data_IF_967274509673
#
_entry.id   IF_967274509673
#
_cell.length_a   1.000
_cell.length_b   1.000
_cell.length_c   1.000
_cell.angle_alpha   90.00
_cell.angle_beta   90.00
_cell.angle_gamma   90.00
#
_symmetry.space_group_name_H-M   'P 1'
#
loop_
_entity.id
_entity.type
_entity.pdbx_description
1 polymer ?
#
# COMPACT_ATOMS: atom_id res chain seq x y z
N UNK A 1 -17.37 19.62 5.16
CA UNK A 1 -16.09 19.71 5.38
C UNK A 1 -15.28 18.67 4.41
N UNK A 2 -14.70 19.68 3.70
CA UNK A 2 -13.71 18.28 2.25
C UNK A 2 -13.46 17.39 2.61
N UNK A 3 -13.64 16.24 2.15
CA UNK A 3 -13.04 15.10 1.73
C UNK A 3 -11.72 14.78 2.15
N UNK A 4 -11.06 14.73 2.66
CA UNK A 4 -9.14 14.77 2.32
C UNK A 4 -8.75 13.06 2.15
N UNK A 5 -8.24 13.18 1.47
CA UNK A 5 -7.62 11.57 0.62
C UNK A 5 -6.25 11.08 0.43
N UNK A 6 -5.89 10.22 1.31
CA UNK A 6 -4.21 9.88 1.54
C UNK A 6 -4.36 8.45 0.75
N UNK A 7 -3.10 8.83 0.03
CA UNK A 7 -2.71 6.86 -0.79
C UNK A 7 -1.61 6.61 0.18
N UNK A 8 -1.75 5.73 0.80
CA UNK A 8 -1.00 4.75 1.11
C UNK A 8 -0.65 3.68 0.50
N UNK A 9 0.57 3.27 0.40
CA UNK A 9 1.54 1.65 0.07
C UNK A 9 1.72 1.21 1.08
N UNK A 10 1.64 -0.60 0.95
CA UNK A 10 2.02 -0.97 1.87
C UNK A 10 3.15 -2.25 1.16
N UNK A 11 4.62 -2.13 1.05
CA UNK A 11 5.56 -2.28 1.04
C UNK A 11 5.41 -4.27 1.49
N UNK A 12 5.31 -5.00 0.54
CA UNK A 12 5.13 -6.51 0.81
C UNK A 12 6.33 -6.92 0.64
N UNK A 13 6.74 -8.04 0.84
CA UNK A 13 7.79 -9.24 0.06
C UNK A 13 7.19 -10.64 0.13
N UNK A 14 6.53 -11.10 -1.79
CA UNK A 14 6.24 -12.44 -1.15
C UNK A 14 7.70 -13.21 -0.77
N UNK A 15 7.21 -14.78 -0.65
CA UNK A 15 8.34 -15.57 0.00
C UNK A 15 8.53 -16.94 -1.12
N UNK A 16 9.19 -16.18 -1.93
CA UNK A 16 9.83 -16.96 -3.46
C UNK A 16 10.97 -18.45 -2.50
N UNK A 17 11.05 -18.42 -1.21
CA UNK A 17 12.06 -19.58 -1.20
C UNK A 17 11.65 -21.23 -1.46
N UNK A 18 10.72 -21.71 -2.09
CA UNK A 18 10.46 -22.89 -1.99
C UNK A 18 10.38 -22.60 -4.05
N UNK A 19 10.30 -21.38 -4.26
CA UNK A 19 10.71 -21.49 -5.92
C UNK A 19 11.97 -21.41 -6.31
N UNK A 20 12.41 -20.70 -5.51
CA UNK A 20 14.49 -20.51 -5.32
C UNK A 20 15.30 -22.28 -5.06
N UNK A 21 14.18 -22.90 -4.04
CA UNK A 21 14.58 -24.28 -4.19
C UNK A 21 13.94 -25.19 -5.25
N UNK A 22 13.18 -25.08 -5.88
CA UNK A 22 12.85 -25.88 -6.82
C UNK A 22 11.67 -26.70 -6.83
N UNK A 23 10.99 -26.32 -5.92
CA UNK A 23 9.61 -27.13 -5.10
C UNK A 23 9.10 -26.77 -5.56
N UNK A 24 8.92 -25.58 -5.85
CA UNK A 24 6.81 -24.64 -6.10
C UNK A 24 7.84 -24.16 -7.48
N UNK A 25 6.68 -24.25 -8.99
CA UNK A 25 6.73 -23.31 -9.66
C UNK A 25 6.66 -22.08 -9.81
N UNK A 26 7.16 -20.63 -10.31
CA UNK A 26 6.61 -19.73 -10.16
C UNK A 26 5.46 -19.50 -9.88
N UNK A 27 4.63 -18.56 -8.56
CA UNK A 27 3.50 -18.54 -8.38
C UNK A 27 3.06 -17.13 -9.74
N UNK A 28 1.61 -16.61 -10.28
CA UNK A 28 0.89 -16.27 -10.43
C UNK A 28 -0.32 -15.69 -10.17
N UNK A 29 -0.62 -14.63 -10.06
CA UNK A 29 -1.56 -13.64 -9.25
C UNK A 29 -2.52 -13.10 -10.82
N UNK A 30 -3.92 -13.87 -10.80
CA UNK A 30 -4.92 -12.93 -11.71
C UNK A 30 -5.97 -11.66 -11.06
N UNK A 31 -5.18 -10.73 -11.04
CA UNK A 31 -5.79 -9.16 -10.22
C UNK A 31 -7.03 -9.32 -10.91
N UNK A 32 -7.57 -9.79 -12.01
CA UNK A 32 -9.37 -9.88 -11.88
C UNK A 32 -9.79 -11.11 -10.75
N UNK A 33 -9.46 -11.55 -9.93
CA UNK A 33 -9.89 -12.62 -9.13
C UNK A 33 -9.63 -12.09 -7.79
N UNK A 34 -8.86 -11.03 -7.39
CA UNK A 34 -8.60 -10.98 -6.07
C UNK A 34 -9.81 -10.01 -5.60
N UNK A 35 -10.02 -10.43 -4.44
CA UNK A 35 -10.92 -10.22 -3.77
C UNK A 35 -10.09 -8.09 -3.20
N UNK A 36 -10.26 -7.22 -3.53
CA UNK A 36 -9.95 -6.14 -3.00
C UNK A 36 -11.10 -5.09 -2.82
N UNK A 37 -12.50 -5.74 -2.34
CA UNK A 37 -13.31 -5.03 -1.62
C UNK A 37 -13.36 -5.53 0.16
N UNK A 38 -12.93 -7.15 -0.24
CA UNK A 38 -12.91 -8.09 0.94
C UNK A 38 -11.32 -7.69 1.80
N UNK A 39 -10.59 -7.13 0.79
CA UNK A 39 -8.97 -6.53 1.57
C UNK A 39 -9.33 -5.00 1.98
N UNK A 40 -10.41 -4.27 1.60
CA UNK A 40 -10.56 -2.96 1.83
C UNK A 40 -11.12 -3.03 3.25
N UNK A 41 -12.11 -4.07 3.53
CA UNK A 41 -12.70 -4.19 4.81
C UNK A 41 -12.29 -4.98 6.02
N UNK A 42 -11.29 -5.93 5.39
CA UNK A 42 -10.33 -6.07 6.12
C UNK A 42 -9.38 -4.86 7.23
N UNK A 43 -8.68 -4.68 5.94
CA UNK A 43 -8.25 -3.06 6.74
C UNK A 43 -8.61 -2.13 7.64
N UNK A 44 -10.38 -1.87 7.32
CA UNK A 44 -11.15 -1.52 8.19
C UNK A 44 -11.47 -1.90 9.31
N UNK A 45 -11.41 -3.35 9.41
CA UNK A 45 -11.57 -3.97 10.70
C UNK A 45 -10.49 -4.04 11.41
N UNK A 46 -9.51 -4.63 10.74
CA UNK A 46 -8.28 -4.62 11.47
C UNK A 46 -7.08 -3.44 12.01
N UNK A 47 -7.80 -2.19 11.78
CA UNK A 47 -7.08 -0.78 12.12
C UNK A 47 -8.56 -0.34 12.17
N UNK A 48 -9.13 -0.76 13.03
CA UNK A 48 -10.82 -0.25 13.86
C UNK A 48 -9.80 0.38 14.65
N UNK A 49 -10.37 2.07 15.09
CA UNK A 49 -9.70 2.93 15.91
C UNK A 49 -11.10 3.68 16.54
N UNK A 50 -11.95 3.71 15.78
CA UNK A 50 -13.15 4.47 15.81
C UNK A 50 -13.29 5.99 14.88
N UNK A 51 -12.48 5.89 13.81
CA UNK A 51 -12.41 7.40 13.04
C UNK A 51 -12.90 6.92 12.03
N UNK A 52 -14.10 7.46 11.44
CA UNK A 52 -14.85 7.07 10.26
C UNK A 52 -13.97 7.19 8.71
N UNK A 53 -13.29 7.05 8.22
CA UNK A 53 -12.28 6.57 7.11
C UNK A 53 -13.11 5.68 6.57
N UNK A 54 -13.49 5.44 4.95
CA UNK A 54 -12.79 4.41 4.17
C UNK A 54 -11.84 4.09 3.18
N UNK A 55 -11.78 2.67 3.39
CA UNK A 55 -10.41 2.46 2.88
C UNK A 55 -10.77 2.27 1.35
N UNK A 56 -10.24 2.03 0.11
CA UNK A 56 -10.33 1.60 -0.79
C UNK A 56 -9.06 1.19 -1.71
N UNK A 57 -8.70 -0.30 -1.87
CA UNK A 57 -7.55 -0.84 -2.86
C UNK A 57 -7.68 0.00 -4.00
N UNK A 58 -6.83 0.04 -5.12
CA UNK A 58 -6.49 -0.01 -6.37
C UNK A 58 -6.62 -1.46 -6.67
N UNK A 59 -7.51 -1.82 -7.76
CA UNK A 59 -7.66 -3.01 -8.13
C UNK A 59 -7.08 -4.29 -8.96
N UNK A 60 -5.61 -3.09 -8.78
CA UNK A 60 -4.29 -3.79 -9.20
C UNK A 60 -3.05 -3.44 -8.03
N UNK A 61 -2.15 -4.19 -8.43
CA UNK A 61 -0.74 -4.04 -7.51
C UNK A 61 0.85 -3.90 -8.41
N UNK A 62 1.50 -3.16 -7.86
CA UNK A 62 2.73 -2.90 -8.56
C UNK A 62 3.77 -3.88 -7.99
N UNK A 63 4.60 -5.07 -9.06
CA UNK A 63 4.72 -5.91 -9.21
C UNK A 63 6.36 -6.12 -8.69
N UNK A 64 7.47 -7.35 -8.94
CA UNK A 64 8.51 -7.17 -8.50
C UNK A 64 9.21 -6.94 -10.27
N UNK A 65 8.95 -7.35 -10.98
CA UNK A 65 9.25 -7.50 -13.19
C UNK A 65 9.00 -5.74 -12.73
N UNK A 66 8.03 -5.02 -12.25
CA UNK A 66 7.90 -3.68 -12.57
C UNK A 66 9.13 -2.47 -11.49
N UNK A 67 9.22 -3.16 -10.32
CA UNK A 67 10.68 -2.66 -9.64
C UNK A 67 11.05 -2.83 -10.08
N UNK A 68 12.05 -4.01 -10.93
CA UNK A 68 13.21 -4.20 -10.94
C UNK A 68 13.63 -3.92 -12.42
N UNK A 69 12.57 -3.28 -13.39
CA UNK A 69 13.04 -2.33 -14.43
C UNK A 69 13.12 -0.84 -13.81
N UNK A 70 12.43 -1.14 -13.14
CA UNK A 70 12.64 0.76 -12.73
C UNK A 70 13.59 0.73 -11.60
N UNK A 71 14.78 0.50 -10.91
CA UNK A 71 15.79 -0.28 -10.61
C UNK A 71 16.87 0.36 -11.76
N UNK A 72 16.63 -0.90 -12.61
CA UNK A 72 17.93 -0.57 -13.52
C UNK A 72 17.59 0.73 -14.39
N UNK A 73 16.88 1.46 -14.57
CA UNK A 73 16.62 2.51 -15.81
C UNK A 73 17.46 3.46 -14.78
N UNK A 74 17.78 3.30 -13.80
CA UNK A 74 18.83 4.74 -12.71
C UNK A 74 17.90 5.06 -12.39
N UNK A 75 16.53 5.78 -12.29
CA UNK A 75 16.00 6.38 -11.88
C UNK A 75 15.99 6.80 -9.93
N UNK A 76 16.10 6.95 -9.00
CA UNK A 76 15.84 6.58 -7.73
C UNK A 76 14.38 6.95 -7.44
N UNK A 77 13.85 8.08 -7.66
CA UNK A 77 12.89 8.65 -7.58
C UNK A 77 11.24 7.66 -8.63
N UNK A 78 11.73 6.77 -9.25
CA UNK A 78 10.91 5.96 -10.34
C UNK A 78 10.24 4.51 -9.18
N UNK A 79 11.56 4.47 -8.24
CA UNK A 79 11.23 3.26 -7.60
C UNK A 79 10.45 3.45 -6.36
N UNK A 80 10.57 4.69 -5.82
CA UNK A 80 9.00 5.19 -5.04
C UNK A 80 7.66 4.91 -5.39
N UNK A 81 7.26 4.42 -6.97
CA UNK A 81 6.16 4.44 -7.48
C UNK A 81 4.86 5.73 -6.78
N UNK A 82 5.42 6.94 -6.36
CA UNK A 82 5.00 8.83 -6.98
C UNK A 82 3.79 8.31 -7.51
N UNK A 83 3.97 8.12 -9.16
CA UNK A 83 3.48 7.75 -10.22
C UNK A 83 1.85 7.33 -10.22
N UNK A 84 2.26 5.55 -9.71
CA UNK A 84 1.18 4.75 -9.79
C UNK A 84 0.32 5.68 -8.34
N UNK A 85 1.05 6.21 -7.47
CA UNK A 85 -0.30 7.05 -6.67
C UNK A 85 -0.81 8.14 -6.90
N UNK A 86 0.07 9.40 -7.64
CA UNK A 86 -0.52 10.13 -8.20
C UNK A 86 -2.24 9.98 -9.42
N UNK A 87 -1.55 8.75 -10.06
CA UNK A 87 -2.76 8.13 -10.88
C UNK A 87 -3.77 7.61 -10.26
N UNK A 88 -3.54 6.71 -9.03
CA UNK A 88 -4.86 6.19 -7.74
C UNK A 88 -5.36 7.47 -7.52
N UNK A 89 -5.05 8.47 -6.88
CA UNK A 89 -5.45 9.55 -6.45
C UNK A 89 -6.33 10.40 -7.20
N UNK A 90 -5.94 10.35 -8.50
CA UNK A 90 -6.81 11.15 -9.67
C UNK A 90 -8.39 10.46 -10.13
N UNK A 91 -8.09 9.02 -9.90
CA UNK A 91 -8.96 7.99 -10.20
C UNK A 91 -10.07 8.00 -9.04
N UNK A 92 -9.54 7.73 -7.96
CA UNK A 92 -10.39 7.52 -6.69
C UNK A 92 -11.32 8.75 -6.40
N UNK A 93 -11.16 9.91 -7.42
CA UNK A 93 -12.52 11.08 -7.03
C UNK A 93 -13.81 10.22 -7.49
N UNK A 94 -14.43 9.80 -6.37
CA UNK A 94 -15.62 9.54 -6.84
C UNK A 94 -16.12 7.95 -7.11
N UNK A 95 -14.65 7.63 -7.43
CA UNK A 95 -14.40 5.90 -7.49
C UNK A 95 -15.22 4.99 -6.62
N UNK A 96 -16.10 3.84 -6.95
CA UNK A 96 -16.38 3.05 -5.76
C UNK A 96 -15.34 2.13 -5.77
N UNK A 97 -15.52 1.23 -4.81
CA UNK A 97 -14.68 0.27 -4.20
C UNK A 97 -14.74 -1.17 -5.17
N UNK A 98 -13.39 -1.82 -5.56
CA UNK A 98 -11.84 -0.96 -5.65
C UNK A 98 -12.14 0.31 -6.34
N UNK A 99 -10.97 0.62 -6.29
CA UNK A 99 -10.45 1.92 -7.15
C UNK A 99 -10.05 1.01 -8.54
N UNK A 100 -10.80 1.58 -9.55
CA UNK A 100 -10.57 0.46 -11.30
C UNK A 100 -9.26 1.67 -11.80
N UNK A 101 -7.66 1.46 -11.38
CA UNK A 101 -6.77 1.92 -11.80
C UNK A 101 -5.99 1.46 -13.10
N UNK A 102 -6.59 0.16 -13.86
CA UNK A 102 -6.08 -0.33 -14.71
C UNK A 102 -5.68 0.34 -16.40
N UNK A 103 -6.63 1.06 -16.68
CA UNK A 103 -6.15 2.42 -17.44
C UNK A 103 -5.20 3.15 -17.57
N UNK A 104 -5.00 3.53 -15.95
CA UNK A 104 -4.49 4.89 -15.80
C UNK A 104 -2.66 4.24 -15.39
N UNK A 105 -3.20 2.91 -14.94
CA UNK A 105 -1.57 2.09 -14.63
C UNK A 105 -0.94 1.12 -15.93
N UNK A 106 -1.45 0.82 -17.00
CA UNK A 106 -1.02 0.35 -17.82
C UNK A 106 0.54 0.57 -18.24
N UNK A 107 0.41 1.77 -18.68
CA UNK A 107 1.85 2.61 -19.43
C UNK A 107 3.07 2.29 -18.09
N UNK A 108 2.47 2.03 -16.69
CA UNK A 108 3.37 2.60 -15.77
C UNK A 108 3.97 0.71 -15.21
N UNK A 109 3.24 -0.53 -15.52
CA UNK A 109 3.85 -1.95 -15.54
C UNK A 109 4.57 -2.02 -16.51
N UNK A 110 5.30 -3.07 -15.97
CA UNK A 110 6.05 -3.46 -17.18
C UNK A 110 5.64 -4.70 -17.90
N UNK A 111 5.18 -5.28 -16.75
CA UNK A 111 4.15 -6.70 -17.43
C UNK A 111 2.23 -6.18 -18.17
N UNK A 112 1.98 -5.99 -18.88
CA UNK A 112 0.57 -5.55 -18.97
C UNK A 112 -0.76 -6.58 -19.28
N UNK A 113 0.06 -8.13 -19.31
CA UNK A 113 -1.20 -9.33 -18.30
C UNK A 113 -1.08 -9.39 -17.33
N UNK A 114 -2.37 -8.59 -16.12
CA UNK A 114 -2.74 -8.66 -15.32
C UNK A 114 -3.57 -9.94 -14.68
N UNK A 115 -3.33 -10.94 -15.22
CA UNK A 115 -4.26 -12.43 -15.16
C UNK A 115 -3.05 -13.06 -15.26
N UNK A 116 -1.87 -12.46 -15.58
CA UNK A 116 -0.96 -13.75 -15.47
C UNK A 116 0.15 -12.83 -14.95
N UNK A 117 0.12 -12.39 -14.10
CA UNK A 117 1.15 -10.84 -13.17
C UNK A 117 1.87 -11.76 -12.16
N UNK A 118 3.09 -11.63 -11.72
CA UNK A 118 3.50 -11.82 -10.38
C UNK A 118 2.72 -10.89 -9.00
N UNK A 119 3.02 -11.99 -8.24
CA UNK A 119 2.61 -10.90 -6.88
C UNK A 119 3.23 -9.58 -6.51
N UNK A 120 2.37 -8.89 -5.57
CA UNK A 120 2.58 -8.01 -5.28
C UNK A 120 3.62 -7.38 -4.27
N UNK A 121 4.47 -6.75 -4.63
CA UNK A 121 5.56 -6.03 -3.85
C UNK A 121 5.38 -4.90 -3.11
N UNK A 122 3.70 -4.02 -3.93
CA UNK A 122 3.59 -3.23 -2.88
C UNK A 122 2.01 -2.87 -3.92
N UNK A 123 0.74 -3.14 -2.50
CA UNK A 123 -0.21 -2.82 -2.33
C UNK A 123 -0.57 -1.07 -2.27
N UNK A 124 -1.12 -0.83 -3.10
CA UNK A 124 -1.69 0.87 -2.98
C UNK A 124 -3.30 0.72 -2.45
N UNK A 125 -3.87 1.77 -1.45
CA UNK A 125 -4.76 2.13 -1.19
C UNK A 125 -5.09 3.77 -0.36
N UNK A 126 -6.09 4.13 -1.25
CA UNK A 126 -6.96 5.32 -0.61
C UNK A 126 -7.57 5.38 0.65
N UNK A 127 -7.49 5.86 1.87
CA UNK A 127 -7.79 6.28 2.53
C UNK A 127 -9.12 7.81 2.49
N UNK A 128 -9.81 7.68 3.08
CA UNK A 128 -10.56 8.82 2.62
C UNK A 128 -11.61 9.30 3.67
N UNK A 129 -11.83 10.45 4.54
CA UNK A 129 -12.14 11.25 5.38
C UNK A 129 -12.03 12.65 5.57
N UNK A 130 -12.43 12.69 7.14
CA UNK A 130 -11.81 14.17 7.79
C UNK A 130 -10.12 14.26 7.89
N UNK A 131 -9.74 15.12 7.82
CA UNK A 131 -8.40 15.42 8.13
C UNK A 131 -7.35 15.02 9.11
N UNK A 132 -7.97 14.79 9.93
CA UNK A 132 -7.39 14.27 11.30
C UNK A 132 -7.55 12.50 11.51
N UNK A 133 -9.07 12.48 11.00
CA UNK A 133 -9.67 10.68 11.01
C UNK A 133 -8.53 10.50 9.93
N UNK A 134 -8.03 11.14 8.47
CA UNK A 134 -7.38 10.31 8.08
C UNK A 134 -5.57 9.58 8.82
N UNK A 135 -5.15 11.04 9.49
CA UNK A 135 -3.79 11.30 9.93
C UNK A 135 -3.91 9.92 11.44
N UNK A 136 -4.52 10.22 11.92
CA UNK A 136 -4.95 9.70 13.06
C UNK A 136 -5.46 7.75 12.80
N UNK A 137 -5.56 7.77 11.84
CA UNK A 137 -6.25 5.90 10.87
C UNK A 137 -4.49 5.50 10.56
N UNK A 138 -3.90 6.40 9.67
CA UNK A 138 -2.50 5.87 9.05
C UNK A 138 -1.56 5.42 9.86
N UNK A 139 -1.48 6.18 11.58
CA UNK A 139 -0.66 6.36 12.31
C UNK A 139 -0.81 4.91 13.13
N UNK A 140 -1.86 4.84 13.12
CA UNK A 140 -2.84 3.61 13.83
C UNK A 140 -2.23 2.26 12.89
N UNK A 141 -2.25 2.36 11.89
CA UNK A 141 -2.14 1.24 11.10
C UNK A 141 -0.15 1.12 11.42
N UNK A 142 0.50 2.44 11.16
CA UNK A 142 2.00 1.85 11.26
C UNK A 142 2.24 1.38 12.97
N UNK A 143 1.34 1.42 13.68
CA UNK A 143 1.90 1.09 15.16
C UNK A 143 1.12 -0.43 15.16
N UNK A 144 0.26 -0.56 13.90
CA UNK A 144 -0.24 -1.83 14.40
C UNK A 144 0.61 -2.87 13.61
N UNK A 145 1.33 -2.45 12.23
CA UNK A 145 2.44 -2.95 12.02
C UNK A 145 3.59 -2.97 12.62
N UNK A 146 4.02 -2.45 13.91
CA UNK A 146 4.92 -2.64 14.44
C UNK A 146 6.05 -1.23 14.52
N UNK A 147 5.97 -0.83 13.13
CA UNK A 147 6.42 0.62 13.01
C UNK A 147 6.98 1.35 13.87
N UNK A 148 8.39 1.65 14.63
CA UNK A 148 8.94 2.27 16.12
C UNK A 148 7.89 3.96 15.54
N UNK A 149 8.42 4.51 14.18
CA UNK A 149 8.87 5.97 14.14
C UNK A 149 6.98 6.14 13.99
N UNK A 150 5.89 5.43 13.91
CA UNK A 150 4.65 5.80 14.10
C UNK A 150 4.06 5.80 15.80
N UNK A 151 5.00 4.97 16.59
CA UNK A 151 4.52 5.48 18.28
C UNK A 151 4.70 7.10 18.76
N UNK A 152 3.47 7.12 19.39
CA UNK A 152 3.80 8.57 20.24
C UNK A 152 5.21 9.10 20.75
N UNK A 153 5.80 8.04 20.88
CA UNK A 153 7.50 7.98 22.48
C UNK A 153 7.90 8.84 21.08
N UNK A 154 8.21 8.03 19.83
CA UNK A 154 9.42 8.54 19.06
C UNK A 154 8.96 9.92 18.11
N UNK A 155 7.59 10.31 17.94
CA UNK A 155 7.35 11.43 17.42
C UNK A 155 7.38 12.75 18.42
N UNK A 156 7.55 12.18 19.79
CA UNK A 156 7.87 13.55 20.76
C UNK A 156 9.68 13.95 20.85
N UNK A 157 10.46 12.61 20.64
CA UNK A 157 11.99 12.22 20.45
C UNK A 157 12.13 13.28 19.65
N UNK A 158 11.77 13.08 18.22
CA UNK A 158 12.41 13.81 16.91
C UNK A 158 13.38 12.79 16.73
N UNK A 159 13.72 11.86 16.95
CA UNK A 159 15.25 11.46 16.52
C UNK A 159 15.15 9.69 16.17
N UNK A 160 14.29 9.40 15.22
CA UNK A 160 13.88 8.74 13.97
C UNK A 160 14.79 8.06 13.04
N UNK A 161 15.45 6.58 12.93
CA UNK A 161 16.22 6.52 11.82
C UNK A 161 15.95 5.41 11.23
N UNK A 162 16.61 5.47 10.10
CA UNK A 162 15.96 4.76 9.01
C UNK A 162 15.21 3.42 9.26
N UNK A 163 15.49 2.71 10.14
CA UNK A 163 15.55 1.59 10.57
C UNK A 163 13.82 1.72 11.50
N UNK A 164 13.49 2.52 11.65
CA UNK A 164 12.54 2.52 12.65
C UNK A 164 11.28 2.69 12.19
N UNK A 165 11.51 2.92 10.48
CA UNK A 165 10.32 3.03 9.71
C UNK A 165 9.80 1.52 8.45
N UNK A 166 10.63 0.65 9.74
CA UNK A 166 10.62 -0.82 9.04
C UNK A 166 9.60 -1.67 10.20
N UNK A 167 8.76 -2.18 9.33
CA UNK A 167 7.40 -2.47 10.06
C UNK A 167 7.25 -4.43 9.88
N UNK A 168 6.04 -5.29 10.53
CA UNK A 168 6.14 -6.25 10.37
C UNK A 168 4.60 -6.36 10.17
N UNK A 169 4.34 -7.62 8.83
CA UNK A 169 2.92 -7.83 9.45
C UNK A 169 2.29 -8.68 10.17
N UNK A 170 1.39 -9.00 10.72
CA UNK A 170 0.68 -9.43 11.74
C UNK A 170 0.78 -10.73 11.30
N UNK A 171 0.33 -12.43 11.81
CA UNK A 171 -0.29 -13.32 11.43
C UNK A 171 -1.53 -13.65 10.90
N UNK A 172 -1.95 -12.28 10.77
CA UNK A 172 -3.22 -12.20 10.58
C UNK A 172 -3.44 -11.78 9.18
N UNK A 173 -2.64 -10.37 8.78
CA UNK A 173 -1.98 -9.75 7.74
C UNK A 173 -1.23 -10.73 6.65
N UNK A 174 -0.18 -11.52 7.14
CA UNK A 174 0.12 -12.85 5.77
C UNK A 174 -0.63 -13.67 5.67
N UNK A 175 -1.75 -14.09 6.61
CA UNK A 175 -2.55 -15.11 6.30
C UNK A 175 -3.58 -14.59 5.35
N UNK A 176 -4.33 -12.82 5.73
CA UNK A 176 -5.19 -12.41 4.58
C UNK A 176 -4.14 -12.60 3.22
N UNK A 177 -2.83 -11.78 3.02
CA UNK A 177 -2.67 -11.64 2.02
C UNK A 177 -1.99 -12.68 0.98
N UNK A 178 -1.90 -13.84 1.53
CA UNK A 178 -1.64 -15.28 1.61
C UNK A 178 -2.97 -15.81 0.53
N UNK A 179 -4.33 -15.36 0.86
CA UNK A 179 -5.49 -16.02 0.50
C UNK A 179 -6.03 -15.23 -0.60
N UNK A 180 -5.40 -13.76 -0.86
CA UNK A 180 -5.85 -13.16 -2.09
C UNK A 180 -4.71 -13.29 -3.28
N UNK A 181 -3.35 -13.42 -2.37
CA UNK A 181 -2.39 -13.64 -3.80
C UNK A 181 -2.09 -15.13 -4.31
N UNK A 182 -2.50 -15.85 -3.43
CA UNK A 182 -1.42 -17.52 -4.04
C UNK A 182 -0.34 -17.91 -3.50
N UNK A 183 0.43 -17.02 -2.71
CA UNK A 183 1.66 -17.36 -2.19
C UNK A 183 1.74 -16.67 -0.40
N UNK A 184 2.84 -17.48 0.18
CA UNK A 184 3.21 -16.55 1.31
C UNK A 184 3.83 -15.12 1.38
N UNK A 185 4.22 -14.52 2.66
CA UNK A 185 4.31 -13.31 2.41
C UNK A 185 5.69 -13.26 3.82
N UNK A 186 6.50 -12.66 3.53
CA UNK A 186 7.88 -12.29 4.78
C UNK A 186 7.07 -11.39 5.71
N UNK A 187 7.32 -11.59 6.70
CA UNK A 187 7.35 -10.62 7.90
C UNK A 187 7.66 -8.98 7.57
N UNK A 188 8.69 -8.86 6.96
CA UNK A 188 9.09 -7.77 6.84
C UNK A 188 8.26 -6.71 6.17
N UNK A 189 7.56 -5.25 6.25
CA UNK A 189 6.63 -4.40 5.65
C UNK A 189 6.61 -3.19 6.09
N UNK A 190 7.00 -2.33 4.72
CA UNK A 190 6.74 -0.70 5.03
C UNK A 190 5.61 0.00 4.84
N UNK A 191 5.61 1.08 5.33
CA UNK A 191 4.26 1.96 4.75
C UNK A 191 4.92 3.33 4.79
N UNK A 192 4.26 3.19 3.33
CA UNK A 192 4.19 5.04 2.86
C UNK A 192 3.23 5.51 2.83
N UNK A 193 3.24 6.92 3.13
CA UNK A 193 2.68 7.74 2.18
C UNK A 193 3.39 8.32 1.05
N UNK A 194 2.30 8.07 0.09
CA UNK A 194 2.34 8.05 -1.59
C UNK A 194 2.14 9.52 -2.07
N UNK A 195 1.19 10.11 -1.85
CA UNK A 195 0.38 11.00 -2.54
C UNK A 195 -1.18 11.71 -1.68
N UNK A 196 -1.48 12.18 -1.27
CA UNK A 196 -2.74 13.04 -0.73
C UNK A 196 -3.41 14.35 -1.92
N UNK A 197 -4.39 14.98 -1.42
CA UNK A 197 -5.52 15.90 -1.87
C UNK A 197 -4.40 17.04 -0.90
N UNK A 198 -4.52 18.28 -1.12
CA UNK A 198 -4.02 19.18 -0.45
C UNK A 198 -4.52 19.33 1.55
N UNK A 199 -3.92 19.15 2.26
CA UNK A 199 -4.24 19.39 3.84
C UNK A 199 -5.32 20.78 3.77
N UNK A 200 -6.05 20.62 4.98
CA UNK A 200 -7.11 22.02 5.12
C UNK A 200 -5.72 22.92 5.13
N UNK A 201 -5.99 24.33 5.14
CA UNK A 201 -5.25 25.58 5.16
C UNK A 201 -5.02 25.59 6.73
N UNK A 202 -5.56 25.27 7.52
CA UNK A 202 -4.88 25.55 9.11
C UNK A 202 -3.95 24.13 9.15
N UNK A 203 -3.97 23.17 8.59
CA UNK A 203 -2.88 21.95 8.87
C UNK A 203 -1.36 22.52 7.79
N UNK A 204 -1.58 23.23 6.75
CA UNK A 204 -0.88 23.71 6.00
C UNK A 204 0.51 24.22 6.89
N UNK A 205 1.68 23.54 7.22
CA UNK A 205 2.41 24.86 7.43
C UNK A 205 3.13 26.00 6.57
N UNK A 206 2.98 27.16 6.90
CA UNK A 206 3.98 27.89 6.57
C UNK A 206 5.56 27.53 6.62
N UNK A 207 5.78 27.03 4.93
CA UNK A 207 7.06 26.95 4.62
C UNK A 207 8.83 27.54 5.67
#
# INVERSE_FOLDING_TARGET
>A
MATFKRILGLWVTPDFSQVEKGLRPPPYVNYNQVDFVGLAHFFEEFNNCGERVKVRFANDAVDQVTLHFRALGGKPESMECKDFAEALLAVAKGAKSPVDVRASWVQLHKLQDRTHAPPPMLLMFVVEGGFEAVMLWSQQLGMRLNIKAASPMMLIMGNAQESDYRGRLSPDLMKRLEADFGIPFKRPALLSALASTAPPAWAQQPD
#
